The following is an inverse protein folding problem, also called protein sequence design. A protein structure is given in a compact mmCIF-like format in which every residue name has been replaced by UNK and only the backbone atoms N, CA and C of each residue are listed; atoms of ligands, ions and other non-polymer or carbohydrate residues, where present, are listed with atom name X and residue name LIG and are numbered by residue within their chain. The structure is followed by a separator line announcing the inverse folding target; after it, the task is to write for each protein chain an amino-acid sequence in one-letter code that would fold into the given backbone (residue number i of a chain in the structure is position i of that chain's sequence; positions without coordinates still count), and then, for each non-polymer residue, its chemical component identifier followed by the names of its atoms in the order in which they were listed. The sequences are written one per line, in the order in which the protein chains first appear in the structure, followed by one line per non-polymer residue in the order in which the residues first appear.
data_IF_946517869648
#
_entry.id   IF_946517869648
#
_cell.length_a   1.000
_cell.length_b   1.000
_cell.length_c   1.000
_cell.angle_alpha   90.00
_cell.angle_beta   90.00
_cell.angle_gamma   90.00
#
_symmetry.space_group_name_H-M   'P 1'
#
loop_
_entity.id
_entity.type
_entity.pdbx_description
1 polymer ?
#
# COMPACT_ATOMS: atom_id res chain seq x y z
N UNK A 1 20.81 -12.62 21.25
CA UNK A 1 20.25 -12.75 20.41
C UNK A 1 18.58 -12.74 20.22
N UNK A 2 17.78 -11.57 20.16
CA UNK A 2 16.00 -11.77 20.43
C UNK A 2 16.16 -11.44 18.85
N UNK A 3 15.39 -12.12 18.36
CA UNK A 3 15.74 -13.26 17.16
C UNK A 3 14.77 -12.43 16.13
N UNK A 4 15.89 -11.91 14.63
CA UNK A 4 15.35 -11.38 13.84
C UNK A 4 14.12 -11.63 13.08
N UNK A 5 13.89 -12.67 12.94
CA UNK A 5 13.25 -13.32 12.40
C UNK A 5 11.37 -13.31 13.28
N UNK A 6 11.54 -13.17 14.28
CA UNK A 6 10.39 -13.44 15.61
C UNK A 6 10.03 -12.16 15.18
N UNK A 7 10.73 -10.71 14.60
CA UNK A 7 10.22 -9.34 14.32
C UNK A 7 10.02 -9.57 12.99
N UNK A 8 10.47 -9.99 12.40
CA UNK A 8 9.80 -9.82 10.84
C UNK A 8 8.42 -10.50 10.95
N UNK A 9 8.49 -11.83 11.42
CA UNK A 9 7.04 -12.21 12.03
C UNK A 9 6.17 -11.10 12.35
N UNK A 10 5.96 -11.00 13.09
CA UNK A 10 5.34 -9.87 13.81
C UNK A 10 4.93 -9.23 12.79
N UNK A 11 5.93 -8.52 12.43
CA UNK A 11 5.66 -7.11 11.25
C UNK A 11 4.92 -8.05 10.02
N UNK A 12 5.07 -8.70 9.42
CA UNK A 12 4.31 -9.87 8.35
C UNK A 12 2.37 -9.67 8.99
N UNK A 13 2.10 -10.23 10.06
CA UNK A 13 0.74 -10.35 10.94
C UNK A 13 0.28 -9.05 10.89
N UNK A 14 1.16 -8.06 11.25
CA UNK A 14 0.34 -6.36 11.34
C UNK A 14 0.35 -5.83 10.10
N UNK A 15 1.31 -5.80 9.19
CA UNK A 15 0.71 -5.61 7.76
C UNK A 15 -0.46 -6.55 7.06
N UNK A 16 -0.92 -7.73 7.56
CA UNK A 16 -1.82 -8.61 6.88
C UNK A 16 -2.93 -7.53 7.50
N UNK A 17 -3.03 -7.18 8.73
CA UNK A 17 -3.87 -6.48 9.80
C UNK A 17 -4.58 -5.41 9.07
N UNK A 18 -3.20 -4.72 8.81
CA UNK A 18 -3.38 -3.54 7.86
C UNK A 18 -4.85 -3.59 6.59
N UNK A 19 -3.83 -4.46 5.74
CA UNK A 19 -4.01 -4.80 4.52
C UNK A 19 -5.70 -5.22 4.57
N UNK A 20 -6.22 -5.75 5.92
CA UNK A 20 -7.52 -6.17 5.82
C UNK A 20 -8.05 -4.68 6.11
N UNK A 21 -7.71 -3.94 7.53
CA UNK A 21 -8.52 -3.16 7.70
C UNK A 21 -8.86 -1.88 6.65
N UNK A 22 -7.90 -1.97 5.53
CA UNK A 22 -7.82 -0.93 4.86
C UNK A 22 -9.15 -1.42 3.46
N UNK A 23 -9.42 -2.56 3.07
CA UNK A 23 -9.72 -3.20 2.52
C UNK A 23 -8.92 -3.47 1.03
N UNK A 24 -7.54 -2.79 1.07
CA UNK A 24 -6.77 -2.69 -0.10
C UNK A 24 -6.83 -3.17 -1.64
N UNK A 25 -7.09 -4.58 -1.35
CA UNK A 25 -6.87 -5.40 -2.31
C UNK A 25 -8.76 -5.25 -2.81
N UNK A 26 -9.02 -5.31 -2.42
CA UNK A 26 -10.66 -5.26 -2.87
C UNK A 26 -10.79 -4.27 -3.61
N UNK A 27 -10.76 -2.83 -3.16
CA UNK A 27 -10.61 -1.28 -3.63
C UNK A 27 -10.09 -1.37 -4.43
N UNK A 28 -9.07 -2.19 -4.89
CA UNK A 28 -8.58 -1.83 -6.51
C UNK A 28 -9.13 -2.88 -7.13
N UNK A 29 -9.51 -3.99 -6.85
CA UNK A 29 -10.02 -5.14 -7.45
C UNK A 29 -11.44 -4.47 -8.24
N UNK A 30 -11.88 -3.53 -7.07
CA UNK A 30 -13.63 -3.07 -7.81
C UNK A 30 -13.53 -2.14 -8.48
N UNK A 31 -12.42 -1.67 -9.25
CA UNK A 31 -12.11 -0.84 -10.44
C UNK A 31 -11.63 -1.62 -11.65
N UNK A 32 -11.41 -2.74 -11.37
CA UNK A 32 -10.31 -3.67 -12.40
C UNK A 32 -9.41 -3.61 -12.44
N UNK A 33 -8.17 -3.05 -11.21
CA UNK A 33 -7.37 -3.32 -11.26
C UNK A 33 -6.90 -4.86 -10.72
N UNK A 34 -5.52 -5.10 -11.53
CA UNK A 34 -4.57 -6.44 -10.37
C UNK A 34 -3.97 -5.68 -9.73
N UNK A 35 -3.69 -6.23 -8.77
CA UNK A 35 -2.89 -5.99 -7.86
C UNK A 35 -2.26 -6.74 -7.32
N UNK A 36 -0.59 -6.40 -6.86
CA UNK A 36 0.27 -7.49 -6.40
C UNK A 36 0.55 -6.83 -5.03
N UNK A 37 1.54 -7.55 -3.73
CA UNK A 37 1.88 -7.13 -3.02
C UNK A 37 3.48 -7.71 -3.25
N UNK A 38 4.49 -6.77 -3.58
CA UNK A 38 5.59 -6.36 -3.32
C UNK A 38 6.65 -6.09 -2.23
N UNK A 39 7.91 -6.54 -3.03
CA UNK A 39 8.90 -5.54 -2.06
C UNK A 39 9.18 -6.32 -1.02
N UNK A 40 9.76 -5.79 0.20
CA UNK A 40 10.25 -6.39 1.57
C UNK A 40 8.91 -7.17 2.65
N UNK A 41 7.63 -6.72 2.52
CA UNK A 41 6.82 -7.05 2.99
C UNK A 41 6.43 -8.70 2.21
N UNK A 42 6.46 -8.92 1.27
CA UNK A 42 6.57 -9.83 0.19
C UNK A 42 7.14 -11.43 0.64
N UNK A 43 8.49 -10.47 0.89
CA UNK A 43 9.68 -11.08 1.25
C UNK A 43 9.93 -12.20 2.58
N UNK A 44 8.93 -11.50 3.73
CA UNK A 44 8.89 -11.62 4.66
C UNK A 44 10.09 -10.88 5.81
N UNK A 45 10.92 -10.02 5.17
CA UNK A 45 12.15 -9.53 5.29
C UNK A 45 11.76 -7.94 6.36
N UNK A 46 10.28 -7.86 6.70
CA UNK A 46 10.03 -6.42 7.47
C UNK A 46 10.44 -6.40 8.70
N UNK A 47 11.56 -5.52 8.76
CA UNK A 47 12.51 -5.31 9.81
C UNK A 47 12.46 -3.65 10.83
N UNK A 48 13.17 -2.63 9.74
CA UNK A 48 13.13 -1.29 10.69
C UNK A 48 12.27 -0.30 9.78
N UNK A 49 12.32 -0.56 8.69
CA UNK A 49 10.97 0.13 7.78
C UNK A 49 9.92 -0.89 7.39
N UNK A 50 8.83 -0.45 7.71
CA UNK A 50 7.22 -0.88 7.35
C UNK A 50 6.58 -0.59 6.64
N UNK A 51 6.86 -0.76 5.35
CA UNK A 51 6.93 -0.11 4.06
C UNK A 51 5.63 -1.40 3.48
N UNK A 52 4.43 -1.24 3.03
CA UNK A 52 4.01 -2.20 2.42
C UNK A 52 3.56 -1.88 0.97
N UNK A 53 4.00 -2.42 0.30
CA UNK A 53 4.88 -2.23 -1.09
C UNK A 53 3.69 -2.81 -2.17
N UNK A 54 2.67 -2.18 -2.94
CA UNK A 54 1.85 -3.41 -4.01
C UNK A 54 2.44 -2.37 -5.20
N UNK A 55 2.48 -3.29 -6.60
CA UNK A 55 2.22 -2.87 -8.20
C UNK A 55 0.14 -3.05 -8.14
N UNK A 56 -0.26 -2.25 -8.96
CA UNK A 56 -1.04 -2.39 -9.15
C UNK A 56 -1.01 -2.30 -10.57
N UNK A 57 -1.75 -3.15 -11.66
CA UNK A 57 -1.79 -2.66 -13.10
C UNK A 57 -3.33 -2.97 -13.78
N UNK A 58 -3.56 -1.91 -14.85
CA UNK A 58 -4.99 -2.18 -15.28
C UNK A 58 -4.47 -1.86 -16.81
N UNK A 59 -5.90 -1.81 -18.02
CA UNK A 59 -5.42 -1.60 -19.18
C UNK A 59 -5.61 0.09 -19.32
N UNK A 60 -6.17 0.84 -18.74
CA UNK A 60 -6.27 2.60 -18.59
C UNK A 60 -5.16 3.01 -17.20
N UNK A 61 -4.56 3.89 -17.18
CA UNK A 61 -4.23 4.79 -15.65
C UNK A 61 -5.45 5.56 -15.56
N UNK A 62 -6.48 5.35 -15.43
CA UNK A 62 -7.44 6.14 -15.15
C UNK A 62 -7.71 7.33 -13.56
N UNK A 63 -6.79 8.40 -13.72
CA UNK A 63 -6.66 9.38 -12.35
C UNK A 63 -8.11 9.41 -11.78
N UNK A 64 -8.82 9.51 -11.83
CA UNK A 64 -10.44 9.45 -11.41
C UNK A 64 -10.24 7.96 -10.94
N UNK A 65 -10.43 7.40 -11.61
CA UNK A 65 -10.87 5.64 -10.60
C UNK A 65 -9.62 5.31 -9.42
N UNK A 66 -8.52 5.90 -10.18
CA UNK A 66 -7.30 5.57 -8.56
C UNK A 66 -7.72 6.68 -7.71
N UNK A 67 -7.96 7.92 -7.82
CA UNK A 67 -8.55 8.58 -6.51
C UNK A 67 -9.82 8.61 -5.85
N UNK A 68 -10.50 6.98 -6.69
CA UNK A 68 -11.91 6.57 -6.23
C UNK A 68 -11.47 5.51 -5.42
N UNK A 69 -10.31 4.85 -5.21
CA UNK A 69 -9.73 4.05 -4.34
C UNK A 69 -9.64 4.68 -2.66
N UNK A 70 -7.98 6.01 -3.70
CA UNK A 70 -7.63 6.46 -1.91
C UNK A 70 -8.54 6.88 -1.74
N UNK A 71 -9.58 7.39 -1.70
CA UNK A 71 -10.75 8.16 -1.32
C UNK A 71 -11.44 7.55 -0.25
N UNK A 72 -11.63 5.73 -0.81
CA UNK A 72 -12.31 4.74 0.50
C UNK A 72 -11.20 4.67 1.26
N UNK A 73 -9.96 4.54 0.96
CA UNK A 73 -8.98 4.53 1.89
C UNK A 73 -8.83 5.12 3.24
N UNK A 74 -9.62 7.10 2.57
CA UNK A 74 -9.02 7.88 2.91
C UNK A 74 -10.10 7.85 4.11
N UNK A 75 -11.02 7.35 4.25
CA UNK A 75 -12.16 7.04 5.24
C UNK A 75 -11.82 6.55 6.40
N UNK A 76 -10.91 5.37 6.52
CA UNK A 76 -10.64 5.05 7.29
C UNK A 76 -9.53 6.17 8.28
N UNK A 77 -10.26 6.16 9.66
CA UNK A 77 -9.52 7.53 10.57
C UNK A 77 -7.78 7.09 10.92
N UNK A 78 -7.22 5.86 10.76
CA UNK A 78 -5.90 5.78 11.12
C UNK A 78 -5.17 6.15 9.68
N UNK A 79 -5.59 6.64 8.67
CA UNK A 79 -4.77 6.99 7.90
C UNK A 79 -4.80 8.91 8.02
N UNK A 80 -3.27 8.93 7.78
CA UNK A 80 -2.79 10.09 8.75
C UNK A 80 -2.96 11.17 7.33
N UNK A 81 -1.65 10.65 6.12
CA UNK A 81 -1.31 11.19 5.38
C UNK A 81 -1.75 10.41 4.13
N UNK A 82 -1.92 10.96 2.97
CA UNK A 82 -1.63 10.99 1.68
C UNK A 82 -1.30 11.65 0.53
N UNK A 83 -0.17 11.41 -0.04
CA UNK A 83 0.43 11.57 -1.50
C UNK A 83 0.17 11.12 -2.78
N UNK A 84 0.27 12.16 -3.53
CA UNK A 84 0.15 11.39 -4.95
C UNK A 84 1.27 12.32 -5.96
N UNK A 85 1.56 11.64 -7.06
CA UNK A 85 2.99 12.05 -7.72
C UNK A 85 1.77 11.21 -9.32
N UNK A 86 1.93 12.32 -9.96
CA UNK A 86 1.48 12.24 -11.77
C UNK A 86 2.59 11.55 -12.72
N UNK A 87 2.72 10.31 -12.64
CA UNK A 87 4.02 9.98 -13.59
C UNK A 87 3.61 9.50 -14.70
N UNK A 88 2.58 9.36 -15.70
CA UNK A 88 1.94 9.19 -16.78
C UNK A 88 2.97 9.52 -17.85
N UNK A 89 3.35 10.89 -17.93
CA UNK A 89 4.20 11.57 -18.64
C UNK A 89 5.50 11.05 -18.72
N UNK A 90 6.28 10.62 -18.09
CA UNK A 90 7.21 10.52 -17.80
C UNK A 90 7.85 8.71 -18.32
N UNK A 91 9.20 8.84 -18.22
CA UNK A 91 10.03 7.06 -18.22
C UNK A 91 9.45 6.38 -17.63
N UNK A 92 8.71 6.70 -16.33
CA UNK A 92 8.00 5.46 -15.42
C UNK A 92 6.55 5.26 -15.19
N UNK A 93 5.81 6.03 -16.59
CA UNK A 93 4.60 5.85 -17.25
C UNK A 93 3.55 5.43 -15.80
N UNK A 94 3.37 5.69 -15.20
CA UNK A 94 2.73 5.61 -13.83
C UNK A 94 1.61 6.85 -12.65
N UNK A 95 1.34 6.15 -12.09
CA UNK A 95 0.53 6.54 -10.78
C UNK A 95 1.27 6.26 -9.50
N UNK A 96 1.47 7.25 -8.73
CA UNK A 96 2.58 6.83 -7.82
C UNK A 96 1.67 7.40 -6.41
N UNK A 97 0.99 6.36 -4.90
CA UNK A 97 0.82 6.90 -4.01
C UNK A 97 1.32 6.41 -2.73
N UNK A 98 1.39 7.22 -2.05
CA UNK A 98 1.96 7.01 -0.61
C UNK A 98 0.74 7.27 0.09
N UNK A 99 0.79 6.61 1.18
CA UNK A 99 -0.57 6.54 2.45
C UNK A 99 0.35 6.11 3.54
N UNK A 100 0.04 7.14 4.69
CA UNK A 100 0.49 6.67 6.47
C UNK A 100 -0.45 6.13 7.28
N UNK A 101 -0.81 4.75 7.36
CA UNK A 101 -1.43 4.46 8.72
C UNK A 101 -1.08 3.99 9.64
N UNK A 102 -1.61 4.66 10.96
CA UNK A 102 -0.84 4.43 12.44
C UNK A 102 -1.91 3.54 12.82
N UNK A 103 -0.98 2.61 13.29
CA UNK A 103 -1.47 1.50 14.09
C UNK A 103 -1.92 1.63 15.45
N UNK A 104 -2.23 0.44 15.78
CA UNK A 104 -3.25 1.06 17.63
C UNK A 104 -2.45 1.00 18.73
N UNK A 105 -0.97 0.41 18.10
CA UNK A 105 0.47 0.66 19.15
C UNK A 105 1.36 1.73 18.40
N UNK A 106 0.86 2.95 17.75
CA UNK A 106 0.74 4.56 17.40
C UNK A 106 1.94 4.18 16.25
N UNK A 107 2.56 3.16 16.08
CA UNK A 107 3.31 2.92 14.83
C UNK A 107 3.07 3.09 13.46
N UNK A 108 3.58 4.22 12.60
CA UNK A 108 3.68 4.43 11.75
C UNK A 108 3.97 3.44 10.56
N UNK A 109 2.80 2.94 9.47
CA UNK A 109 3.48 2.05 8.66
C UNK A 109 3.28 3.00 7.29
N UNK A 110 4.01 3.17 6.88
CA UNK A 110 3.88 3.53 5.08
C UNK A 110 3.23 2.47 4.08
N UNK A 111 2.57 2.69 3.05
CA UNK A 111 2.06 1.96 2.07
C UNK A 111 2.21 2.83 0.61
N UNK A 112 2.72 2.01 0.16
CA UNK A 112 3.31 2.33 -1.28
C UNK A 112 2.61 1.48 -2.44
N UNK A 113 2.16 2.12 -3.14
CA UNK A 113 0.87 1.71 -4.33
C UNK A 113 1.06 2.54 -5.91
N UNK A 114 2.06 1.80 -6.23
CA UNK A 114 2.30 2.47 -7.95
C UNK A 114 0.88 1.27 -8.93
N UNK A 115 0.68 2.36 -9.38
CA UNK A 115 -0.77 1.83 -10.05
C UNK A 115 0.10 2.62 -11.81
N UNK A 116 0.06 1.18 -12.68
CA UNK A 116 0.66 0.88 -14.04
C UNK A 116 0.11 -0.01 -14.92
N UNK A 117 0.40 0.96 -16.22
CA UNK A 117 -0.30 0.13 -17.43
C UNK A 117 -0.39 -1.79 -17.11
#
# INVERSE_FOLDING_TARGET
MSNFLDIAAINQEKAKVIIKDLDIVANWESIGAKINMVGSCKMGLLMKHRDIDFHIYSDTLNIGDSFSVISKLSLNSKIKRIEYTNLIETDEACLEWHAWYQSSDNELWQIDMIHIL
#
